data_IF_531116672986
#
_entry.id   IF_531116672986
#
_cell.length_a   1.000
_cell.length_b   1.000
_cell.length_c   1.000
_cell.angle_alpha   90.00
_cell.angle_beta   90.00
_cell.angle_gamma   90.00
#
_symmetry.space_group_name_H-M   'P 1'
#
loop_
_entity.id
_entity.type
_entity.pdbx_description
1 polymer ?
#
# COMPACT_ATOMS: atom_id res chain seq x y z
N UNK A 1 16.48 23.10 2.03
CA UNK A 1 15.67 23.02 3.48
C UNK A 1 14.61 22.76 2.81
N UNK A 2 14.06 21.73 2.43
CA UNK A 2 12.60 21.38 1.46
C UNK A 2 11.45 21.14 2.62
N UNK A 3 11.04 22.28 3.17
CA UNK A 3 9.52 21.85 4.02
C UNK A 3 8.56 21.74 2.61
N UNK A 4 8.45 20.33 2.72
CA UNK A 4 7.44 19.94 1.75
C UNK A 4 5.83 20.72 1.32
N UNK A 5 5.59 21.80 1.57
CA UNK A 5 4.68 22.78 1.69
C UNK A 5 4.62 23.45 -0.06
N UNK A 6 5.41 22.59 -0.78
CA UNK A 6 5.80 22.93 -2.34
C UNK A 6 5.65 21.58 -3.23
N UNK A 7 6.20 20.48 -2.57
CA UNK A 7 6.30 19.28 -3.06
C UNK A 7 5.37 18.60 -3.29
N UNK A 8 4.24 19.09 -2.44
CA UNK A 8 2.97 17.97 -2.83
C UNK A 8 1.81 18.58 -3.65
N UNK A 9 1.97 19.92 -3.73
CA UNK A 9 1.48 20.85 -5.13
C UNK A 9 1.45 20.43 -6.29
N UNK A 10 2.85 20.70 -6.48
CA UNK A 10 3.75 19.66 -7.40
C UNK A 10 3.38 19.04 -7.56
N UNK A 11 3.76 17.96 -6.89
CA UNK A 11 3.15 16.03 -7.38
C UNK A 11 1.63 15.88 -7.83
N UNK A 12 0.66 16.56 -7.40
CA UNK A 12 -0.54 17.37 -7.55
C UNK A 12 -0.88 17.14 -8.56
N UNK A 13 -0.10 18.25 -9.56
CA UNK A 13 -0.09 19.11 -10.47
C UNK A 13 0.79 18.06 -11.73
N UNK A 14 1.31 17.53 -11.48
CA UNK A 14 2.08 16.63 -12.28
C UNK A 14 1.27 15.34 -12.85
N UNK A 15 0.40 14.92 -11.29
CA UNK A 15 -0.36 13.66 -11.70
C UNK A 15 -1.52 14.05 -12.59
N UNK A 16 -2.03 15.32 -12.40
CA UNK A 16 -3.28 15.40 -13.11
C UNK A 16 -2.90 15.59 -14.45
N UNK A 17 -1.48 16.48 -14.55
CA UNK A 17 -1.24 16.93 -16.27
C UNK A 17 -1.16 15.02 -16.94
N UNK A 18 -0.20 14.40 -16.23
CA UNK A 18 -0.23 12.97 -16.67
C UNK A 18 -1.20 12.41 -16.78
N UNK A 19 -2.57 11.90 -15.67
CA UNK A 19 -3.74 11.76 -15.85
C UNK A 19 -4.74 12.00 -17.63
N UNK A 20 -4.40 12.95 -17.10
CA UNK A 20 -5.13 13.88 -18.69
C UNK A 20 -4.66 13.23 -20.33
N UNK A 21 -3.29 13.46 -19.98
CA UNK A 21 -2.75 13.11 -20.91
C UNK A 21 -2.96 11.28 -21.52
N UNK A 22 -2.51 10.50 -20.38
CA UNK A 22 -2.62 9.35 -20.67
C UNK A 22 -4.24 8.73 -20.48
N UNK A 23 -5.22 9.29 -19.55
CA UNK A 23 -6.30 8.87 -19.65
C UNK A 23 -7.47 8.75 -21.02
N UNK A 24 -7.46 7.46 -21.13
CA UNK A 24 -8.22 7.02 -22.23
C UNK A 24 -9.84 7.08 -22.18
N UNK A 25 -10.15 6.06 -21.08
CA UNK A 25 -11.33 5.86 -20.47
C UNK A 25 -12.11 6.71 -19.33
N UNK A 26 -13.23 6.81 -19.02
CA UNK A 26 -14.24 7.57 -18.13
C UNK A 26 -13.91 6.64 -17.07
N UNK A 27 -13.32 5.56 -16.75
CA UNK A 27 -13.49 4.96 -15.84
C UNK A 27 -12.08 4.48 -15.15
N UNK A 28 -11.27 5.31 -15.65
CA UNK A 28 -9.42 5.79 -15.31
C UNK A 28 -9.82 7.24 -14.11
N UNK A 29 -10.90 7.59 -14.32
CA UNK A 29 -11.60 8.41 -13.15
C UNK A 29 -11.75 8.25 -11.72
N UNK A 30 -12.56 7.03 -11.91
CA UNK A 30 -12.62 6.58 -10.89
C UNK A 30 -11.08 5.99 -10.09
N UNK A 31 -10.09 5.40 -10.51
CA UNK A 31 -8.73 5.08 -10.30
C UNK A 31 -8.16 6.51 -9.78
N UNK A 32 -8.02 7.88 -10.76
CA UNK A 32 -8.01 8.89 -9.73
C UNK A 32 -8.04 9.31 -8.36
N UNK A 33 -9.62 9.06 -8.09
CA UNK A 33 -10.76 9.27 -6.99
C UNK A 33 -9.54 8.31 -5.95
N UNK A 34 -9.79 7.54 -6.36
CA UNK A 34 -8.88 6.22 -5.38
C UNK A 34 -7.90 6.45 -4.94
N UNK A 35 -6.90 7.45 -5.97
CA UNK A 35 -5.95 7.41 -5.48
C UNK A 35 -5.80 8.80 -4.23
N UNK A 36 -6.41 9.95 -4.61
CA UNK A 36 -7.03 10.60 -3.99
C UNK A 36 -6.82 10.63 -2.77
N UNK A 37 -8.18 9.83 -2.55
CA UNK A 37 -8.32 9.34 -1.14
C UNK A 37 -7.66 8.37 -0.38
N UNK A 38 -6.81 7.44 -0.99
CA UNK A 38 -5.68 6.71 -0.49
C UNK A 38 -4.38 7.88 0.05
N UNK A 39 -4.12 8.86 -0.55
CA UNK A 39 -3.50 9.64 -0.58
C UNK A 39 -3.83 10.91 1.08
N UNK A 40 -5.08 10.83 0.57
CA UNK A 40 -6.09 11.86 1.99
C UNK A 40 -5.63 11.00 3.43
N UNK A 41 -5.95 9.40 3.20
CA UNK A 41 -5.56 8.43 3.93
C UNK A 41 -4.39 8.42 4.64
N UNK A 42 -3.42 8.52 3.98
CA UNK A 42 -2.11 8.73 4.37
C UNK A 42 -1.34 9.99 4.99
N UNK A 43 -2.48 11.13 4.70
CA UNK A 43 -2.15 12.41 5.32
C UNK A 43 -2.75 11.99 6.84
N UNK A 44 -3.86 11.22 6.95
CA UNK A 44 -4.84 11.04 8.18
C UNK A 44 -4.33 10.09 9.18
N UNK A 45 -3.35 9.27 8.84
CA UNK A 45 -2.52 7.93 9.13
C UNK A 45 -1.29 8.58 10.08
N UNK A 46 -0.56 9.70 9.20
CA UNK A 46 0.48 10.06 9.99
C UNK A 46 0.32 11.27 10.71
N UNK A 47 -1.25 12.13 10.78
CA UNK A 47 -1.50 12.98 11.43
C UNK A 47 -2.28 12.09 13.05
N UNK A 48 -2.81 10.86 12.60
CA UNK A 48 -3.15 10.31 13.82
C UNK A 48 -2.01 9.66 14.38
N UNK A 49 -1.67 8.96 14.24
CA UNK A 49 -0.43 8.24 14.90
C UNK A 49 1.05 8.54 15.09
N UNK A 50 1.38 9.70 14.24
CA UNK A 50 2.49 10.44 14.33
C UNK A 50 3.96 9.61 13.66
N UNK A 51 3.33 8.64 12.69
CA UNK A 51 4.66 7.92 12.13
C UNK A 51 6.16 9.03 11.68
N UNK A 52 5.93 10.27 11.27
CA UNK A 52 6.81 11.50 11.09
C UNK A 52 6.07 12.25 12.39
N UNK A 53 7.74 12.41 13.00
CA UNK A 53 7.24 13.42 13.83
C UNK A 53 7.52 14.76 13.92
N UNK A 54 7.73 15.30 12.17
CA UNK A 54 7.74 16.63 12.14
C UNK A 54 6.66 16.96 11.11
N UNK A 55 5.91 18.00 10.84
CA UNK A 55 5.05 18.35 9.68
C UNK A 55 5.19 18.10 8.61
N UNK A 56 5.49 17.25 7.45
CA UNK A 56 5.47 17.18 6.48
C UNK A 56 4.76 16.39 5.54
N UNK A 57 4.37 16.85 4.39
CA UNK A 57 3.79 16.38 3.40
C UNK A 57 4.31 15.41 2.35
N UNK A 58 6.01 15.23 2.36
CA UNK A 58 7.04 14.23 1.64
C UNK A 58 6.33 12.96 1.62
N UNK A 59 6.12 12.56 2.56
CA UNK A 59 5.26 11.08 2.13
C UNK A 59 4.22 10.61 1.13
N UNK A 60 3.52 11.85 1.51
CA UNK A 60 2.34 11.72 0.59
C UNK A 60 2.82 12.21 -1.06
N UNK A 61 3.77 12.93 -0.83
CA UNK A 61 4.59 13.83 -2.19
C UNK A 61 5.07 12.25 -2.95
N UNK A 62 5.87 11.66 -2.44
CA UNK A 62 6.45 10.43 -2.93
C UNK A 62 5.18 9.42 -2.83
N UNK A 63 3.96 9.43 -2.38
CA UNK A 63 3.17 8.44 -2.68
C UNK A 63 2.46 8.73 -4.06
N UNK A 64 2.08 9.97 -4.55
CA UNK A 64 1.63 10.44 -5.35
C UNK A 64 2.68 10.46 -6.97
N UNK A 65 3.84 10.61 -6.49
CA UNK A 65 4.73 10.87 -7.80
C UNK A 65 4.96 9.25 -7.99
N UNK A 66 5.10 8.51 -6.84
CA UNK A 66 5.16 7.05 -7.15
C UNK A 66 4.33 6.29 -8.15
N UNK A 67 2.91 6.45 -7.85
CA UNK A 67 2.03 6.33 -8.29
C UNK A 67 1.78 6.72 -9.42
N UNK A 68 2.10 8.30 -9.58
CA UNK A 68 1.88 8.75 -10.99
C UNK A 68 3.19 7.83 -12.00
N UNK A 69 4.38 7.79 -11.45
CA UNK A 69 5.10 7.49 -12.47
C UNK A 69 5.07 5.97 -13.23
N UNK A 70 4.60 4.99 -12.34
CA UNK A 70 3.97 3.98 -12.95
C UNK A 70 2.89 4.32 -13.95
N UNK A 71 2.83 4.75 -15.40
CA UNK A 71 1.34 4.64 -15.56
C UNK A 71 0.64 3.46 -16.09
N UNK A 72 1.28 2.24 -16.40
CA UNK A 72 0.87 1.26 -16.29
C UNK A 72 -0.67 0.90 -15.18
N UNK A 73 0.06 1.66 -13.99
CA UNK A 73 -1.18 1.33 -12.99
C UNK A 73 -2.68 2.23 -12.83
N UNK A 74 -2.34 3.18 -14.00
CA UNK A 74 -3.83 4.12 -14.21
C UNK A 74 -4.75 3.75 -14.76
N UNK A 75 -4.86 2.49 -15.41
CA UNK A 75 -6.03 1.74 -15.90
C UNK A 75 -6.52 1.49 -14.98
N UNK A 76 -8.18 1.16 -15.02
CA UNK A 76 -9.36 0.86 -14.12
C UNK A 76 -9.15 -0.58 -14.04
N UNK A 77 -9.11 -1.05 -13.10
CA UNK A 77 -9.05 -2.47 -12.84
C UNK A 77 -10.15 -2.74 -11.16
N UNK A 78 -11.09 -3.34 -11.49
CA UNK A 78 -11.98 -3.62 -9.58
C UNK A 78 -11.11 -3.80 -8.30
N UNK A 79 -10.20 -4.21 -8.59
CA UNK A 79 -8.95 -4.06 -7.44
C UNK A 79 -8.00 -3.01 -7.07
N UNK A 80 -8.09 -1.83 -7.73
CA UNK A 80 -7.78 -1.18 -7.46
C UNK A 80 -8.37 -0.28 -6.21
N UNK A 81 -9.50 -0.82 -5.43
CA UNK A 81 -9.87 -0.59 -4.03
C UNK A 81 -9.44 -1.61 -2.75
N UNK A 82 -8.62 -2.44 -3.29
CA UNK A 82 -7.60 -3.35 -2.65
C UNK A 82 -6.83 -2.76 -1.66
N UNK A 83 -6.15 -2.01 -2.17
CA UNK A 83 -4.68 -1.27 -1.95
C UNK A 83 -5.26 -0.32 -0.80
N UNK A 84 -6.81 0.40 -1.00
CA UNK A 84 -7.35 1.17 -0.11
C UNK A 84 -7.92 0.84 1.35
N UNK A 85 -8.60 -0.18 0.94
CA UNK A 85 -9.38 -1.24 2.15
C UNK A 85 -8.01 -1.37 3.19
N UNK A 86 -6.88 -2.08 2.36
CA UNK A 86 -5.36 -2.59 3.53
C UNK A 86 -5.10 -1.51 4.06
N UNK A 87 -5.16 -0.21 3.27
CA UNK A 87 -4.64 1.13 4.39
C UNK A 87 -5.57 1.52 5.29
N UNK A 88 -6.60 1.06 5.27
CA UNK A 88 -7.69 1.71 6.11
C UNK A 88 -7.80 0.14 6.97
N UNK A 89 -7.74 -0.94 6.73
CA UNK A 89 -7.04 -1.64 7.63
C UNK A 89 -6.00 -1.63 8.93
N UNK A 90 -5.00 -1.35 8.36
CA UNK A 90 -3.72 -1.13 8.75
C UNK A 90 -3.65 0.34 9.85
N UNK A 91 -4.41 1.02 9.40
CA UNK A 91 -5.01 2.45 10.45
C UNK A 91 -6.01 2.08 11.87
N UNK A 92 -6.69 1.10 11.31
CA UNK A 92 -7.35 0.61 12.19
C UNK A 92 -6.81 -0.54 13.34
N UNK A 93 -5.79 -1.33 12.67
CA UNK A 93 -4.74 -2.18 13.72
C UNK A 93 -3.85 -1.25 14.51
N UNK A 94 -3.54 0.05 13.86
CA UNK A 94 -2.54 0.54 14.57
C UNK A 94 -3.24 1.48 15.64
N UNK A 95 -4.70 1.76 15.99
CA UNK A 95 -5.50 2.22 16.84
C UNK A 95 -5.78 1.31 17.89
N UNK A 96 -5.42 -0.14 17.50
CA UNK A 96 -5.28 -0.67 18.53
C UNK A 96 -4.55 -0.68 19.41
N UNK A 97 -3.30 -0.21 19.14
CA UNK A 97 -1.93 -0.25 20.01
C UNK A 97 -2.12 0.18 21.74
N UNK A 98 -2.13 -1.01 22.31
CA UNK A 98 -1.97 -0.12 23.82
C UNK A 98 -3.42 0.15 24.02
N UNK A 99 -4.40 -0.50 23.56
CA UNK A 99 -5.84 0.31 23.89
C UNK A 99 -6.67 -0.68 24.93
N UNK A 100 -7.29 -0.24 25.69
CA UNK A 100 -8.27 -0.84 26.91
C UNK A 100 -8.91 -1.71 25.99
N UNK A 101 -9.65 -1.33 25.20
CA UNK A 101 -10.78 -2.41 24.44
C UNK A 101 -10.69 -2.52 22.86
N UNK A 102 -9.51 -3.42 22.50
CA UNK A 102 -8.72 -3.50 21.10
C UNK A 102 -9.73 -4.43 20.41
N UNK A 103 -10.20 -4.80 21.04
CA UNK A 103 -11.77 -5.59 20.07
C UNK A 103 -12.64 -5.16 19.04
N UNK A 104 -12.58 -3.46 19.23
CA UNK A 104 -13.57 -3.18 18.61
C UNK A 104 -12.27 -2.32 17.14
N UNK A 105 -11.39 -1.96 16.83
CA UNK A 105 -10.68 -1.92 16.40
C UNK A 105 -9.90 -2.78 15.68
N UNK A 106 -9.97 -3.67 16.18
CA UNK A 106 -9.85 -5.02 15.47
C UNK A 106 -10.41 -5.93 14.36
N UNK A 107 -11.80 -5.70 14.90
CA UNK A 107 -12.59 -6.12 13.87
C UNK A 107 -12.78 -5.55 12.79
N UNK A 108 -12.91 -3.89 12.99
CA UNK A 108 -12.83 -3.19 12.02
C UNK A 108 -11.48 -3.69 10.83
N UNK A 109 -10.22 -3.74 11.24
CA UNK A 109 -8.97 -3.95 10.59
C UNK A 109 -9.63 -5.07 9.80
N UNK A 110 -10.23 -6.38 10.75
CA UNK A 110 -10.10 -7.40 9.78
C UNK A 110 -11.74 -7.61 9.09
N UNK A 111 -12.90 -6.76 9.18
CA UNK A 111 -13.59 -6.01 8.23
C UNK A 111 -13.10 -5.51 6.85
N UNK A 112 -11.88 -4.98 7.10
CA UNK A 112 -11.57 -4.35 5.90
C UNK A 112 -10.61 -5.54 4.84
N UNK A 113 -10.23 -5.91 5.78
CA UNK A 113 -9.04 -6.82 5.10
C UNK A 113 -9.66 -8.45 4.02
N UNK A 114 -11.06 -8.80 5.24
CA UNK A 114 -12.35 -9.18 4.20
C UNK A 114 -13.18 -8.69 3.34
N UNK A 115 -13.38 -7.28 3.65
CA UNK A 115 -13.84 -6.73 2.24
C UNK A 115 -13.07 -6.43 1.22
N UNK A 116 -12.00 -6.26 1.35
CA UNK A 116 -10.46 -5.90 0.25
C UNK A 116 -10.27 -7.02 -0.11
N UNK A 117 -10.66 -8.24 0.43
CA UNK A 117 -10.31 -9.78 -0.54
C UNK A 117 -11.26 -10.31 -1.06
N UNK A 118 -12.63 -9.21 -1.20
CA UNK A 118 -14.01 -9.96 -1.99
C UNK A 118 -13.58 -9.33 -3.53
N UNK A 119 -12.21 -8.55 -3.51
CA UNK A 119 -12.09 -8.09 -5.04
C UNK A 119 -10.82 -8.76 -5.02
N UNK A 120 -10.09 -8.53 -4.34
CA UNK A 120 -8.68 -9.55 -4.26
C UNK A 120 -8.21 -10.34 -3.48
N UNK A 121 -8.64 -11.42 -3.53
CA UNK A 121 -8.64 -12.92 -2.52
C UNK A 121 -7.21 -13.02 -1.37
N UNK A 122 -6.05 -12.77 -2.34
CA UNK A 122 -4.96 -12.86 -1.74
C UNK A 122 -4.18 -11.99 -0.64
N UNK A 123 -5.39 -10.37 -0.20
CA UNK A 123 -5.08 -9.66 0.81
C UNK A 123 -5.56 -10.67 2.03
N UNK A 124 -6.15 -12.17 1.99
CA UNK A 124 -6.28 -13.09 3.22
C UNK A 124 -4.64 -13.58 3.35
N UNK A 125 -3.80 -13.45 2.75
CA UNK A 125 -2.39 -13.63 2.94
C UNK A 125 -1.82 -12.97 4.04
N UNK A 126 -2.50 -12.05 4.10
CA UNK A 126 -1.71 -10.73 5.28
C UNK A 126 -2.60 -10.94 6.56
N UNK A 127 -3.65 -11.54 6.90
CA UNK A 127 -4.22 -12.06 8.32
C UNK A 127 -3.03 -12.89 9.28
N UNK A 128 -2.04 -13.79 8.69
CA UNK A 128 -1.65 -14.08 9.50
C UNK A 128 -0.66 -12.92 10.35
N UNK A 129 -0.38 -12.17 9.62
CA UNK A 129 0.96 -10.71 9.38
C UNK A 129 0.31 -10.08 10.70
N UNK A 130 -0.99 -9.91 10.49
CA UNK A 130 -2.27 -8.37 11.47
C UNK A 130 -1.95 -9.52 12.76
N UNK A 131 -2.33 -10.64 12.82
CA UNK A 131 -2.15 -11.43 14.14
C UNK A 131 -0.66 -10.73 14.51
N UNK A 132 0.14 -10.84 14.09
CA UNK A 132 1.77 -10.83 14.67
C UNK A 132 1.95 -9.53 14.72
N UNK A 133 1.26 -8.50 14.17
CA UNK A 133 1.05 -7.54 14.22
C UNK A 133 0.04 -6.91 15.55
N UNK A 134 -1.04 -7.66 16.23
CA UNK A 134 -1.43 -7.52 17.10
C UNK A 134 -0.59 -8.15 18.37
N UNK A 135 0.21 -9.08 18.51
CA UNK A 135 1.45 -9.92 19.19
C UNK A 135 2.24 -8.13 19.89
N UNK A 136 2.68 -7.73 18.57
CA UNK A 136 3.23 -6.52 18.86
C UNK A 136 2.89 -5.17 19.34
N UNK A 137 1.77 -5.20 18.99
CA UNK A 137 1.07 -4.13 19.56
C UNK A 137 0.37 -3.87 20.84
N UNK A 138 0.65 -5.29 21.74
CA UNK A 138 -0.26 -6.24 22.74
C UNK A 138 -1.54 -5.54 23.04
N UNK A 139 -2.13 -6.11 21.60
CA UNK A 139 -3.45 -5.85 21.31
C UNK A 139 -4.34 -7.74 21.27
N UNK A 140 -3.49 -8.23 21.14
CA UNK A 140 -4.40 -9.86 21.19
C UNK A 140 -4.18 -10.50 22.66
N UNK A 141 -5.74 -10.82 22.41
CA UNK A 141 -6.82 -11.17 23.88
C UNK A 141 -7.68 -11.89 23.44
N UNK A 142 -7.79 -13.34 23.47
CA UNK A 142 -9.12 -14.12 22.84
C UNK A 142 -10.14 -13.03 22.95
N UNK A 143 -10.70 -12.32 23.45
CA UNK A 143 -12.10 -11.29 23.07
C UNK A 143 -11.37 -10.82 21.83
N UNK A 144 -10.55 -10.23 21.45
CA UNK A 144 -9.79 -9.45 20.31
C UNK A 144 -9.38 -10.17 18.99
N UNK A 145 -9.11 -11.77 19.38
CA UNK A 145 -8.81 -12.69 18.02
C UNK A 145 -10.34 -12.91 17.15
N UNK A 146 -11.00 -13.38 18.52
CA UNK A 146 -12.39 -13.50 17.69
C UNK A 146 -13.15 -12.65 16.85
N UNK A 147 -12.59 -11.06 17.70
CA UNK A 147 -12.88 -9.69 16.61
C UNK A 147 -12.62 -9.80 15.89
N UNK A 148 -11.24 -10.38 15.67
CA UNK A 148 -10.60 -10.27 14.04
C UNK A 148 -10.90 -11.15 13.22
N UNK A 149 -11.77 -12.88 13.95
CA UNK A 149 -12.20 -13.54 13.25
C UNK A 149 -13.33 -13.17 12.72
N UNK A 150 -14.44 -12.39 13.43
CA UNK A 150 -15.87 -12.10 13.13
C UNK A 150 -16.20 -11.03 12.01
N UNK A 151 -14.69 -10.05 12.34
CA UNK A 151 -14.55 -8.92 11.20
C UNK A 151 -14.24 -9.42 9.84
N UNK A 152 -13.44 -10.46 10.22
CA UNK A 152 -12.97 -11.19 8.51
C UNK A 152 -14.13 -11.81 7.82
N UNK A 153 -15.01 -12.79 8.76
CA UNK A 153 -16.11 -13.43 8.39
C UNK A 153 -17.47 -12.78 7.75
N UNK A 154 -17.47 -11.03 8.52
CA UNK A 154 -19.03 -10.75 7.96
C UNK A 154 -19.08 -10.43 6.75
N UNK A 155 -18.04 -9.98 5.73
CA UNK A 155 -18.00 -9.45 4.48
C UNK A 155 -18.52 -10.38 3.15
N UNK A 156 -18.03 -11.64 3.92
CA UNK A 156 -18.55 -13.12 3.07
C UNK A 156 -19.62 -13.82 3.28
N UNK A 157 -19.67 -13.74 4.83
CA UNK A 157 -21.18 -13.75 5.53
C UNK A 157 -22.50 -12.97 4.65
N UNK A 158 -21.96 -11.40 4.08
CA UNK A 158 -23.20 -10.98 3.45
C UNK A 158 -22.89 -11.02 1.89
N UNK A 159 -21.52 -11.46 1.68
CA UNK A 159 -21.76 -11.93 -0.04
C UNK A 159 -22.49 -13.24 0.03
N UNK A 160 -22.08 -13.95 0.86
CA UNK A 160 -22.75 -15.49 0.92
C UNK A 160 -24.27 -15.32 0.40
N UNK A 161 -25.10 -14.49 1.61
CA UNK A 161 -26.55 -13.79 1.30
C UNK A 161 -26.60 -13.73 0.00
N UNK A 162 -26.08 -12.80 -0.60
CA UNK A 162 -26.64 -12.45 -1.70
C UNK A 162 -26.42 -13.64 -2.98
N UNK A 163 -25.10 -13.99 -3.22
CA UNK A 163 -24.99 -14.89 -3.92
C UNK A 163 -25.67 -16.48 -3.35
N UNK A 164 -26.35 -16.98 -2.88
CA UNK A 164 -27.75 -17.61 -2.07
C UNK A 164 -28.57 -16.92 -2.70
N UNK A 165 -29.24 -15.54 -2.57
CA UNK A 165 -30.39 -15.59 -3.00
C UNK A 165 -30.65 -15.02 -4.58
N UNK A 166 -29.66 -15.21 -5.24
CA UNK A 166 -30.21 -14.80 -6.62
C UNK A 166 -29.61 -15.93 -7.40
N UNK A 167 -29.11 -16.96 -6.57
CA UNK A 167 -29.36 -18.64 -7.87
C UNK A 167 -27.42 -18.07 -8.25
N UNK A 168 -26.50 -17.37 -7.56
CA UNK A 168 -25.12 -17.00 -7.94
C UNK A 168 -23.95 -17.68 -7.16
N UNK A 169 -24.35 -19.16 -6.66
CA UNK A 169 -23.38 -19.23 -5.87
C UNK A 169 -21.86 -19.73 -6.65
N UNK A 170 -21.91 -20.15 -7.75
CA UNK A 170 -20.28 -19.38 -8.59
C UNK A 170 -19.61 -18.87 -7.68
N UNK A 171 -20.70 -17.25 -7.97
CA UNK A 171 -19.85 -15.96 -7.57
C UNK A 171 -19.09 -15.85 -6.21
N UNK A 172 -19.59 -16.59 -5.69
CA UNK A 172 -19.00 -17.17 -3.78
C UNK A 172 -17.58 -17.78 -4.08
N UNK A 173 -18.25 -19.33 -4.76
CA UNK A 173 -16.58 -19.48 -4.58
C UNK A 173 -15.59 -19.19 -5.62
N UNK A 174 -15.55 -18.17 -6.36
CA UNK A 174 -14.34 -17.92 -7.27
C UNK A 174 -13.24 -17.20 -6.20
N UNK A 175 -13.67 -16.58 -5.61
CA UNK A 175 -12.58 -16.03 -4.58
C UNK A 175 -11.88 -17.23 -4.13
N UNK A 176 -12.60 -17.84 -3.40
CA UNK A 176 -12.05 -18.57 -2.57
C UNK A 176 -11.16 -19.69 -3.56
N UNK A 177 -11.51 -20.28 -4.36
CA UNK A 177 -10.89 -20.96 -5.24
C UNK A 177 -9.57 -20.40 -6.01
N UNK A 178 -9.36 -19.09 -6.14
CA UNK A 178 -8.26 -18.59 -6.38
C UNK A 178 -7.37 -18.41 -5.35
N UNK A 179 -7.82 -18.27 -4.50
CA UNK A 179 -6.71 -18.12 -3.17
C UNK A 179 -6.51 -19.92 -2.74
N UNK A 180 -6.87 -21.16 -3.41
CA UNK A 180 -6.24 -22.23 -3.24
C UNK A 180 -5.44 -22.55 -4.38
N UNK A 181 -6.17 -22.13 -5.57
CA UNK A 181 -5.47 -22.39 -6.94
C UNK A 181 -3.91 -21.66 -7.04
N UNK A 182 -2.80 -22.01 -6.65
CA UNK A 182 -1.88 -21.39 -7.09
C UNK A 182 -1.20 -21.86 -8.24
N UNK A 183 -1.67 -20.35 -8.90
CA UNK A 183 -0.91 -20.53 -10.29
C UNK A 183 0.56 -20.97 -10.56
N UNK A 184 0.98 -21.37 -11.55
CA UNK A 184 2.28 -21.84 -11.71
C UNK A 184 2.82 -20.17 -12.08
N UNK A 185 4.35 -20.15 -11.24
CA UNK A 185 5.27 -18.95 -11.27
C UNK A 185 5.75 -18.74 -12.73
N UNK A 186 4.97 -18.02 -13.47
CA UNK A 186 5.60 -17.26 -14.24
C UNK A 186 5.45 -15.75 -15.17
N UNK A 187 6.85 -15.36 -14.90
CA UNK A 187 7.41 -14.01 -15.21
C UNK A 187 7.04 -13.79 -16.69
N UNK A 188 6.70 -14.30 -17.57
CA UNK A 188 6.85 -14.14 -18.64
C UNK A 188 5.43 -13.23 -19.49
N UNK A 189 4.78 -12.89 -18.59
CA UNK A 189 4.04 -11.85 -19.02
C UNK A 189 3.85 -10.42 -18.22
N UNK A 190 5.19 -10.46 -17.41
CA UNK A 190 5.67 -8.72 -16.99
C UNK A 190 6.34 -8.35 -18.49
N UNK A 191 5.67 -6.84 -18.38
CA UNK A 191 6.14 -6.30 -19.47
C UNK A 191 8.22 -6.01 -18.88
N UNK A 192 8.87 -5.35 -19.59
CA UNK A 192 10.18 -4.40 -18.91
C UNK A 192 9.89 -3.20 -18.10
N UNK A 193 8.74 -2.30 -18.56
CA UNK A 193 8.00 -1.60 -17.39
C UNK A 193 8.04 -1.68 -16.31
N UNK A 194 7.19 -2.75 -16.00
CA UNK A 194 6.92 -3.34 -14.55
C UNK A 194 8.12 -4.12 -13.97
N UNK A 195 9.20 -4.76 -14.50
CA UNK A 195 10.54 -4.89 -14.08
C UNK A 195 11.09 -4.29 -13.55
N UNK A 196 11.51 -2.96 -14.79
CA UNK A 196 12.01 -1.51 -14.45
C UNK A 196 12.01 -0.53 -13.09
N UNK A 197 10.23 -0.55 -13.11
CA UNK A 197 9.51 0.09 -11.94
C UNK A 197 9.29 -0.69 -11.01
N UNK A 198 9.43 -2.10 -10.87
CA UNK A 198 10.03 -2.93 -9.24
C UNK A 198 11.33 -2.42 -8.94
N UNK A 199 12.43 -2.51 -9.90
CA UNK A 199 13.50 -2.92 -9.68
C UNK A 199 14.49 -0.98 -8.94
N UNK A 200 13.27 -0.14 -9.17
CA UNK A 200 13.90 1.33 -8.75
C UNK A 200 12.56 0.84 -7.15
N UNK A 201 11.71 0.55 -7.31
CA UNK A 201 10.74 1.23 -6.21
C UNK A 201 11.31 0.19 -4.80
N UNK A 202 12.17 -0.80 -5.22
CA UNK A 202 12.44 -1.97 -4.52
C UNK A 202 14.18 -1.32 -3.84
N UNK A 203 14.79 -1.00 -4.73
CA UNK A 203 15.94 0.09 -4.70
C UNK A 203 15.44 0.80 -3.37
N UNK A 204 14.73 2.04 -3.80
CA UNK A 204 13.89 2.97 -3.09
C UNK A 204 13.83 2.94 -1.58
N UNK A 205 12.74 1.39 -1.49
CA UNK A 205 11.99 0.89 -0.06
C UNK A 205 13.39 -0.13 0.65
N UNK A 206 13.82 -0.61 -0.07
CA UNK A 206 15.56 -1.50 0.78
C UNK A 206 16.02 -0.29 1.42
N UNK A 207 16.80 0.98 0.76
CA UNK A 207 17.49 1.48 1.20
C UNK A 207 16.83 2.41 2.34
N UNK A 208 15.51 2.99 2.22
CA UNK A 208 14.84 3.16 3.31
C UNK A 208 14.87 2.75 4.64
N UNK A 209 14.13 1.34 4.37
CA UNK A 209 13.85 0.77 5.67
C UNK A 209 15.23 -0.20 6.37
N UNK A 210 16.35 -0.53 5.07
CA UNK A 210 17.70 -0.44 5.54
C UNK A 210 18.30 0.70 6.88
N UNK A 211 18.12 1.84 6.37
CA UNK A 211 18.26 2.77 7.28
C UNK A 211 17.82 3.56 7.96
N UNK A 212 16.12 3.04 8.22
CA UNK A 212 15.39 3.07 9.09
C UNK A 212 15.90 2.05 10.35
N UNK A 213 16.17 0.86 10.01
CA UNK A 213 16.79 0.13 11.03
C UNK A 213 18.03 0.90 11.80
N UNK A 214 19.32 1.21 11.01
CA UNK A 214 20.27 1.97 12.00
C UNK A 214 19.62 3.46 12.82
N UNK A 215 18.70 3.83 12.43
CA UNK A 215 18.22 5.49 13.21
C UNK A 215 17.44 4.92 13.78
N UNK A 216 16.46 3.63 13.99
CA UNK A 216 15.29 3.46 15.12
C UNK A 216 15.31 3.87 16.38
N UNK A 217 16.59 4.13 16.95
CA UNK A 217 16.48 4.23 18.17
C UNK A 217 16.46 5.76 18.47
N UNK A 218 16.03 6.59 17.93
CA UNK A 218 15.76 7.61 17.61
C UNK A 218 14.77 8.44 17.40
N UNK A 219 13.94 7.25 17.83
CA UNK A 219 12.18 7.18 17.67
C UNK A 219 11.63 6.98 19.06
N UNK A 220 10.18 6.91 19.57
CA UNK A 220 9.61 6.77 20.34
C UNK A 220 9.28 4.81 20.13
N UNK A 221 9.37 4.56 21.42
CA UNK A 221 9.03 2.80 21.01
C UNK A 221 7.86 2.66 19.84
N UNK A 222 6.31 3.20 20.56
CA UNK A 222 5.49 2.87 19.78
C UNK A 222 5.80 3.47 18.28
N UNK A 223 6.03 4.08 17.86
CA UNK A 223 6.55 4.50 16.70
C UNK A 223 7.46 3.69 15.78
N UNK A 224 8.28 3.47 16.50
CA UNK A 224 9.37 2.13 15.92
C UNK A 224 8.77 0.69 16.37
N UNK A 225 7.53 0.55 16.88
CA UNK A 225 7.00 -0.79 16.58
C UNK A 225 6.04 -0.94 15.18
N UNK A 226 5.10 0.51 14.94
CA UNK A 226 4.53 0.59 14.01
C UNK A 226 5.34 0.51 12.75
N UNK A 227 6.44 1.31 12.47
CA UNK A 227 7.34 1.52 11.59
C UNK A 227 7.99 -0.11 10.90
N UNK A 228 8.33 -0.97 12.32
CA UNK A 228 9.12 -1.98 11.92
C UNK A 228 7.82 -3.36 11.36
N UNK A 229 6.77 -2.59 11.62
CA UNK A 229 5.62 -3.74 11.01
C UNK A 229 5.18 -3.36 9.64
N UNK A 230 5.40 -2.12 8.97
CA UNK A 230 5.02 -1.86 7.65
C UNK A 230 6.55 -1.94 7.18
N UNK A 231 7.79 -2.63 7.57
CA UNK A 231 9.01 -3.45 6.98
C UNK A 231 8.39 -4.58 7.04
N UNK A 232 7.66 -5.30 7.90
CA UNK A 232 7.48 -6.38 8.00
C UNK A 232 6.09 -7.07 7.16
N UNK A 233 5.64 -5.88 6.65
CA UNK A 233 4.33 -5.27 5.56
C UNK A 233 5.25 -5.60 4.07
N UNK A 234 5.92 -4.68 3.83
CA UNK A 234 6.95 -4.50 2.53
C UNK A 234 7.81 -5.72 1.95
N UNK A 235 8.36 -6.84 3.25
CA UNK A 235 8.72 -8.09 3.06
C UNK A 235 7.82 -9.06 2.49
N UNK A 236 6.51 -8.83 3.08
CA UNK A 236 5.70 -9.81 2.67
C UNK A 236 4.86 -9.53 1.40
N UNK A 237 4.71 -8.37 1.07
CA UNK A 237 4.27 -7.92 -0.40
C UNK A 237 5.29 -8.41 -1.18
N UNK A 238 6.84 -8.24 -1.23
CA UNK A 238 7.61 -8.70 -1.74
C UNK A 238 7.64 -9.97 -2.37
N UNK A 239 7.57 -11.10 -0.93
CA UNK A 239 7.60 -12.31 -0.86
C UNK A 239 6.26 -12.66 -2.06
N UNK A 240 5.04 -12.19 -1.43
CA UNK A 240 3.78 -12.57 -2.32
C UNK A 240 3.92 -12.18 -3.89
N UNK A 241 4.72 -11.18 -4.25
CA UNK A 241 5.00 -10.49 -5.44
C UNK A 241 6.28 -11.42 -6.63
N UNK A 242 6.86 -11.78 -5.71
CA UNK A 242 8.21 -13.59 -5.98
C UNK A 242 7.26 -14.41 -6.20
N UNK A 243 6.22 -14.52 -5.26
CA UNK A 243 5.28 -15.76 -5.68
C UNK A 243 4.30 -15.73 -6.62
N UNK A 244 3.79 -14.74 -6.75
CA UNK A 244 2.48 -14.69 -7.82
C UNK A 244 2.75 -13.24 -8.54
N UNK A 245 3.46 -13.62 -9.61
CA UNK A 245 3.85 -12.44 -10.79
C UNK A 245 2.21 -11.97 -10.85
N UNK A 246 1.43 -12.59 -11.57
CA UNK A 246 -0.18 -12.24 -11.91
C UNK A 246 -0.90 -11.04 -11.13
N UNK A 247 -0.43 -10.91 -10.03
CA UNK A 247 -1.46 -9.88 -8.98
C UNK A 247 0.43 -8.91 -8.73
N UNK A 248 0.88 -8.72 -9.57
CA UNK A 248 2.09 -7.79 -9.28
C UNK A 248 1.68 -6.35 -9.27
N UNK A 249 0.62 -5.97 -9.99
CA UNK A 249 0.20 -4.63 -10.25
C UNK A 249 -0.52 -3.75 -9.03
N UNK A 250 -1.08 -4.72 -8.59
CA UNK A 250 -1.95 -4.54 -7.00
C UNK A 250 -1.01 -4.07 -6.13
N UNK A 251 -0.32 -5.33 -5.95
CA UNK A 251 1.07 -5.57 -5.06
C UNK A 251 1.85 -4.31 -4.68
N UNK A 252 2.48 -4.23 -6.47
CA UNK A 252 2.81 -2.66 -6.29
C UNK A 252 2.61 -1.65 -6.03
N UNK A 253 0.99 -1.29 -6.16
CA UNK A 253 0.71 -0.36 -5.67
C UNK A 253 0.47 -0.40 -4.12
N UNK A 254 0.25 -1.69 -3.29
CA UNK A 254 0.21 -1.53 -1.67
C UNK A 254 1.73 -1.35 -1.33
N UNK A 255 3.04 -2.06 -2.10
CA UNK A 255 4.33 -1.43 -2.28
C UNK A 255 4.58 0.08 -1.73
N UNK A 256 4.17 0.32 -2.82
CA UNK A 256 3.87 2.19 -3.20
C UNK A 256 3.44 3.02 -1.98
N UNK A 257 2.45 2.61 -1.19
CA UNK A 257 1.60 3.22 -0.19
C UNK A 257 2.77 2.77 0.78
N UNK A 258 3.21 1.49 1.21
CA UNK A 258 3.88 1.34 2.40
C UNK A 258 5.17 2.03 2.35
N UNK A 259 5.99 1.92 0.93
CA UNK A 259 7.11 2.86 1.02
C UNK A 259 7.23 3.59 1.16
N UNK A 260 5.96 4.51 0.55
CA UNK A 260 6.27 5.83 0.64
C UNK A 260 6.42 6.74 2.31
N UNK A 261 5.73 5.56 2.97
CA UNK A 261 5.90 6.28 4.55
C UNK A 261 7.39 6.18 5.13
N UNK A 262 7.64 5.01 4.62
CA UNK A 262 9.84 4.93 5.12
C UNK A 262 10.25 5.98 4.85
N UNK A 263 10.45 5.78 3.20
CA UNK A 263 10.72 6.79 2.23
C UNK A 263 10.95 8.87 3.14
N UNK A 264 9.62 8.78 2.99
CA UNK A 264 9.12 10.06 3.72
C UNK A 264 9.87 10.34 5.18
N UNK A 265 9.60 8.98 5.60
CA UNK A 265 10.28 9.28 7.50
C UNK A 265 11.59 9.24 7.21
N UNK A 266 12.60 8.58 6.12
CA UNK A 266 14.02 8.65 5.82
C UNK A 266 14.14 10.49 5.71
N UNK A 267 13.49 11.17 4.06
CA UNK A 267 13.91 12.82 4.04
C UNK A 267 13.42 13.77 4.91
N UNK A 268 12.50 13.60 6.11
CA UNK A 268 12.19 13.98 6.75
C UNK A 268 12.84 13.96 8.28
N UNK A 269 13.69 12.89 7.98
CA UNK A 269 14.06 13.32 10.06
C UNK A 269 15.75 13.17 9.84
N UNK A 270 16.64 12.86 8.71
CA UNK A 270 17.85 12.70 8.41
C UNK A 270 18.37 13.60 7.62
N UNK A 271 19.36 14.75 8.53
CA UNK A 271 20.09 15.63 7.85
C UNK A 271 21.55 15.18 7.78
N UNK A 272 21.69 14.25 6.82
CA UNK A 272 23.22 13.89 6.46
C UNK A 272 23.64 13.98 4.96
N UNK A 273 24.86 14.46 4.62
CA UNK A 273 24.98 14.25 3.19
C UNK A 273 24.65 13.49 2.50
N UNK A 274 24.47 12.22 2.72
CA UNK A 274 24.23 11.06 1.93
C UNK A 274 22.48 10.91 2.06
N UNK A 275 21.86 11.43 2.71
CA UNK A 275 20.34 11.11 2.63
C UNK A 275 19.87 12.49 1.64
N UNK A 276 20.96 13.78 1.51
CA UNK A 276 20.78 14.71 0.59
C UNK A 276 21.38 14.53 -0.63
N UNK A 277 22.49 13.55 -0.85
CA UNK A 277 22.52 12.51 -2.01
C UNK A 277 21.36 12.16 -2.82
N UNK A 278 21.28 10.89 -1.80
CA UNK A 278 19.89 9.85 -1.81
C UNK A 278 18.76 10.72 -2.20
N UNK A 279 18.39 11.99 -1.69
CA UNK A 279 16.98 12.48 -2.34
C UNK A 279 17.64 12.74 -3.88
N UNK A 280 18.29 13.59 -4.08
CA UNK A 280 18.16 14.28 -5.18
C UNK A 280 18.30 12.78 -6.59
N UNK A 281 19.14 11.59 -6.01
CA UNK A 281 19.20 10.53 -6.93
C UNK A 281 18.01 10.62 -6.93
N UNK A 282 17.34 9.67 -5.77
CA UNK A 282 15.45 9.32 -6.10
C UNK A 282 14.87 10.28 -6.75
N UNK A 283 15.30 11.62 -6.72
CA UNK A 283 14.37 12.42 -7.50
C UNK A 283 14.51 12.28 -9.12
N UNK A 284 15.79 12.45 -9.45
CA UNK A 284 16.29 12.08 -10.93
C UNK A 284 15.84 10.35 -11.10
N UNK A 285 16.06 9.60 -10.38
CA UNK A 285 15.32 8.24 -10.93
C UNK A 285 14.03 8.36 -11.12
N UNK A 286 13.13 9.22 -10.39
CA UNK A 286 11.55 9.07 -10.07
C UNK A 286 10.90 9.69 -11.37
N UNK A 287 11.98 10.53 -12.37
CA UNK A 287 11.90 11.61 -13.44
C UNK A 287 12.36 10.73 -14.65
N UNK A 288 13.76 9.54 -14.57
CA UNK A 288 13.45 9.20 -15.54
C UNK A 288 12.84 8.04 -15.84
N UNK A 289 12.34 7.41 -14.85
CA UNK A 289 11.16 6.21 -14.79
C UNK A 289 9.72 6.89 -15.53
N UNK A 290 9.42 8.03 -15.16
CA UNK A 290 8.36 9.03 -15.69
C UNK A 290 8.32 8.88 -16.98
N UNK A 291 9.79 9.34 -17.49
CA UNK A 291 9.84 9.80 -19.17
C UNK A 291 9.64 8.44 -19.91
N UNK A 292 10.23 7.30 -18.96
CA UNK A 292 10.41 5.43 -19.70
C UNK A 292 8.94 5.28 -19.46
N UNK A 293 8.15 5.44 -18.29
CA UNK A 293 7.12 4.35 -18.58
C UNK A 293 6.01 5.48 -20.43
N UNK A 294 6.27 7.23 -20.12
CA UNK A 294 5.73 7.57 -21.27
C UNK A 294 5.87 6.96 -22.21
N UNK A 295 7.38 6.78 -22.43
CA UNK A 295 8.15 6.27 -23.97
C UNK A 295 7.22 4.81 -23.92
N UNK A 296 7.21 4.00 -23.52
CA UNK A 296 6.62 2.76 -23.29
C UNK A 296 5.02 2.29 -23.75
N UNK A 297 4.82 3.45 -22.91
CA UNK A 297 2.87 3.85 -23.38
C UNK A 297 2.57 4.12 -24.60
N UNK A 298 3.31 5.18 -25.32
CA UNK A 298 3.47 5.85 -26.41
C UNK A 298 3.76 5.02 -27.52
N UNK A 299 5.08 4.38 -27.19
CA UNK A 299 5.66 3.38 -28.44
C UNK A 299 4.93 2.29 -28.25
N UNK A 300 4.08 1.79 -27.41
CA UNK A 300 3.86 0.32 -27.57
C UNK A 300 2.30 -0.11 -27.42
N UNK A 301 1.91 1.31 -27.57
CA UNK A 301 0.32 1.13 -27.58
C UNK A 301 -0.42 1.19 -29.63
#
# INVERSE_FOLDING_TARGET
MAKGRFTFPVAILICLLLRIITGNEWQDVINLLVCALTAYLLIEINTAFTLIRTRSTLHVSFYVFLSTACLFLHSFQYAVFAPLTFLIAISQLFSSYESPYPAGSIFHAFFFIGLGSLLFPQLLYFVPLFYLGMISFRSLSLKSFFAGLTGLCVPYWLFFGYAFYYDKMNLFYHPLQELIHFQPISYGTLGMDRIISCGIITLISLVSSVHYFHVSYLDKVRTRIFLFFLIAVEAWIYLLGILQPQHFDILLQMQIIVGSILTGHLFTLTHNRFTGIFFIITFVLLIVLTIYNLWMQFFNS
#
